data_IF_545666404903
#
_entry.id   IF_545666404903
#
_cell.length_a   1.000
_cell.length_b   1.000
_cell.length_c   1.000
_cell.angle_alpha   90.00
_cell.angle_beta   90.00
_cell.angle_gamma   90.00
#
_symmetry.space_group_name_H-M   'P 1'
#
loop_
_entity.id
_entity.type
_entity.pdbx_description
1 polymer ?
#
# COMPACT_ATOMS: atom_id res chain seq x y z
N UNK A 1 7.49 -40.42 12.28
CA UNK A 1 7.96 -39.23 13.01
C UNK A 1 6.29 -39.35 13.94
N UNK A 2 6.47 -38.30 15.52
CA UNK A 2 5.18 -38.34 16.28
C UNK A 2 4.42 -36.83 15.83
N UNK A 3 3.41 -37.31 15.26
CA UNK A 3 2.40 -36.11 14.70
C UNK A 3 2.51 -35.28 15.88
N UNK A 4 2.58 -35.30 17.22
CA UNK A 4 2.33 -34.64 18.36
C UNK A 4 3.59 -33.64 18.39
N UNK A 5 4.91 -34.18 18.23
CA UNK A 5 6.15 -33.65 18.21
C UNK A 5 6.13 -32.52 17.57
N UNK A 6 5.87 -32.53 15.91
CA UNK A 6 5.69 -31.76 14.68
C UNK A 6 4.61 -30.86 15.39
N UNK A 7 3.66 -30.94 15.76
CA UNK A 7 2.88 -29.92 16.00
C UNK A 7 3.43 -28.79 17.09
N UNK A 8 3.78 -29.77 18.00
CA UNK A 8 4.92 -28.67 18.95
C UNK A 8 5.89 -27.55 18.54
N UNK A 9 6.54 -28.26 17.59
CA UNK A 9 7.98 -27.36 16.87
C UNK A 9 7.37 -26.67 16.06
N UNK A 10 6.06 -26.69 15.08
CA UNK A 10 5.42 -25.73 14.50
C UNK A 10 4.98 -24.40 15.34
N UNK A 11 4.62 -25.00 16.43
CA UNK A 11 3.86 -23.98 17.27
C UNK A 11 4.96 -23.24 17.99
N UNK A 12 6.00 -23.70 18.25
CA UNK A 12 7.42 -23.07 18.76
C UNK A 12 8.16 -21.73 17.84
N UNK A 13 8.07 -22.67 16.59
CA UNK A 13 8.47 -21.50 15.37
C UNK A 13 7.64 -20.60 15.54
N UNK A 14 6.43 -20.40 15.57
CA UNK A 14 6.00 -19.49 15.17
C UNK A 14 5.20 -18.58 15.98
N UNK A 15 5.83 -18.78 17.53
CA UNK A 15 6.17 -18.08 18.48
C UNK A 15 7.17 -17.47 18.71
N UNK A 16 8.17 -18.04 18.05
CA UNK A 16 9.45 -17.44 17.94
C UNK A 16 9.35 -16.19 16.59
N UNK A 17 8.56 -16.54 15.42
CA UNK A 17 8.80 -15.50 14.77
C UNK A 17 7.87 -14.63 14.86
N UNK A 18 6.74 -14.55 15.87
CA UNK A 18 5.75 -13.59 16.28
C UNK A 18 6.59 -12.68 17.42
N UNK A 19 7.47 -13.54 18.20
CA UNK A 19 8.19 -12.56 19.16
C UNK A 19 9.20 -11.47 18.48
N UNK A 20 10.01 -12.29 17.39
CA UNK A 20 10.78 -11.75 16.84
C UNK A 20 10.17 -10.13 15.64
N UNK A 21 9.34 -10.37 15.27
CA UNK A 21 8.08 -9.32 14.86
C UNK A 21 7.46 -8.18 15.90
N UNK A 22 7.47 -8.49 17.09
CA UNK A 22 7.55 -7.88 18.01
C UNK A 22 8.39 -7.06 18.66
N UNK A 23 9.47 -7.86 18.59
CA UNK A 23 10.43 -7.02 18.64
C UNK A 23 11.41 -6.21 17.37
N UNK A 24 10.55 -6.25 16.57
CA UNK A 24 10.97 -5.21 15.20
C UNK A 24 10.05 -4.00 15.25
N UNK A 25 8.76 -4.42 15.68
CA UNK A 25 7.57 -3.43 15.63
C UNK A 25 8.15 -2.41 17.02
N UNK A 26 8.76 -2.75 17.97
CA UNK A 26 9.11 -1.78 18.81
C UNK A 26 10.45 -1.11 19.00
N UNK A 27 11.00 -1.46 18.07
CA UNK A 27 12.26 -0.58 17.28
C UNK A 27 12.34 0.96 17.34
N UNK A 28 10.74 1.49 16.98
CA UNK A 28 10.88 2.85 16.18
C UNK A 28 9.18 3.04 17.07
N UNK A 29 8.72 3.99 17.42
CA UNK A 29 7.15 4.62 17.81
C UNK A 29 6.62 4.13 19.09
N UNK A 30 5.18 4.13 18.92
CA UNK A 30 4.70 3.29 20.08
C UNK A 30 4.49 1.75 19.48
N UNK A 31 5.22 0.98 20.10
CA UNK A 31 5.24 -0.65 20.17
C UNK A 31 3.27 -1.00 20.01
N UNK A 32 2.79 -2.08 19.40
CA UNK A 32 1.49 -2.61 19.45
C UNK A 32 1.93 -4.16 20.58
N UNK A 33 2.75 -4.57 20.48
CA UNK A 33 2.87 -5.32 21.24
C UNK A 33 4.58 -5.69 22.00
N UNK A 34 4.61 -6.25 23.25
CA UNK A 34 5.55 -6.51 23.72
C UNK A 34 6.19 -8.12 23.13
N UNK A 35 7.99 -8.04 23.65
CA UNK A 35 8.37 -9.49 22.60
C UNK A 35 7.51 -10.63 23.89
N UNK A 36 7.05 -11.05 24.67
CA UNK A 36 6.36 -11.69 25.62
C UNK A 36 4.79 -11.87 24.85
N UNK A 37 4.42 -11.16 23.84
CA UNK A 37 3.10 -11.34 23.53
C UNK A 37 2.25 -10.46 24.32
N UNK A 38 2.57 -9.78 25.39
CA UNK A 38 1.71 -9.00 26.28
C UNK A 38 1.14 -7.44 25.77
N UNK A 39 -0.05 -7.12 25.78
CA UNK A 39 -0.63 -5.94 24.97
C UNK A 39 0.33 -4.54 25.95
N UNK A 40 0.18 -3.78 24.94
CA UNK A 40 1.00 -2.71 25.72
C UNK A 40 -0.14 -1.51 26.76
N UNK A 41 -0.16 -1.20 27.16
CA UNK A 41 -1.44 -0.38 27.92
C UNK A 41 -0.54 1.08 28.36
N UNK A 42 -0.80 2.00 28.15
CA UNK A 42 -1.48 3.39 28.90
C UNK A 42 -1.15 3.33 30.40
N UNK A 43 0.31 2.98 30.78
CA UNK A 43 0.40 2.99 32.48
C UNK A 43 0.89 4.88 32.90
N UNK A 44 0.11 5.17 33.23
CA UNK A 44 -0.43 6.58 34.39
C UNK A 44 0.01 6.24 35.51
N UNK A 45 1.35 6.70 35.78
CA UNK A 45 1.81 6.77 37.31
C UNK A 45 1.19 7.96 37.93
N UNK A 46 0.74 7.24 39.74
CA UNK A 46 -0.14 9.01 40.02
C UNK A 46 0.96 9.61 40.59
N UNK A 47 0.72 11.23 40.96
CA UNK A 47 1.41 11.58 41.68
C UNK A 47 2.24 11.57 42.92
N UNK A 48 3.34 11.91 42.93
CA UNK A 48 3.93 11.43 44.49
C UNK A 48 3.83 12.78 44.56
N UNK A 49 4.09 12.97 45.96
CA UNK A 49 3.80 14.04 47.16
C UNK A 49 3.91 15.56 46.47
N UNK A 50 4.81 15.39 45.73
CA UNK A 50 5.62 16.84 45.01
C UNK A 50 5.46 16.96 44.00
N UNK A 51 5.03 15.84 42.92
CA UNK A 51 5.35 15.62 41.48
C UNK A 51 3.88 17.05 41.40
N UNK A 52 4.06 18.39 40.92
CA UNK A 52 3.43 19.14 40.38
C UNK A 52 2.67 19.31 39.12
N UNK A 53 3.44 18.19 38.41
CA UNK A 53 3.11 18.04 37.22
C UNK A 53 2.10 16.66 37.00
N UNK A 54 0.98 16.81 35.92
CA UNK A 54 0.62 15.44 35.59
C UNK A 54 1.36 14.07 35.65
N UNK A 55 1.12 12.97 36.32
CA UNK A 55 1.69 12.06 36.92
C UNK A 55 2.62 11.66 35.55
N UNK A 56 3.78 10.70 35.24
CA UNK A 56 4.14 10.31 34.31
C UNK A 56 3.86 9.06 33.50
N UNK A 57 3.56 9.31 32.03
CA UNK A 57 2.59 8.83 31.41
C UNK A 57 3.98 7.58 30.42
N UNK A 58 3.49 6.11 30.65
CA UNK A 58 4.70 5.39 30.04
C UNK A 58 3.46 4.71 28.97
N UNK A 59 4.05 3.46 27.91
CA UNK A 59 3.81 2.68 27.28
C UNK A 59 4.27 1.67 27.30
N UNK A 60 3.45 0.62 28.74
CA UNK A 60 4.10 -0.13 29.25
C UNK A 60 3.61 -1.63 28.82
N UNK A 61 4.46 -2.91 28.87
CA UNK A 61 3.79 -3.92 28.88
C UNK A 61 2.51 -4.45 29.83
N UNK A 62 1.15 -4.89 29.74
CA UNK A 62 0.66 -5.52 30.51
C UNK A 62 1.43 -6.10 32.05
N UNK A 63 2.29 -7.19 31.31
CA UNK A 63 3.09 -8.08 32.24
C UNK A 63 4.28 -7.30 32.65
N UNK A 64 4.03 -5.70 32.48
CA UNK A 64 5.69 -5.29 33.13
C UNK A 64 6.03 -5.36 34.84
N UNK A 65 7.33 -6.23 34.81
CA UNK A 65 7.44 -6.02 36.55
C UNK A 65 9.39 -5.86 37.00
N UNK A 66 9.54 -5.00 35.64
CA UNK A 66 10.60 -4.48 35.99
C UNK A 66 12.08 -5.13 36.39
N UNK A 67 12.00 -6.31 34.59
CA UNK A 67 13.03 -7.23 34.72
C UNK A 67 13.80 -7.03 33.43
N UNK A 68 13.25 -5.99 32.94
CA UNK A 68 14.26 -5.51 31.73
C UNK A 68 13.83 -6.16 30.30
N UNK A 69 13.18 -7.45 30.67
CA UNK A 69 12.49 -7.96 29.31
C UNK A 69 11.34 -7.63 28.60
N UNK A 70 10.36 -6.37 29.61
CA UNK A 70 8.89 -6.43 29.62
C UNK A 70 9.24 -5.12 28.91
N UNK A 71 8.64 -4.24 27.51
CA UNK A 71 8.49 -2.89 27.02
C UNK A 71 8.46 -2.11 28.39
N UNK A 72 8.41 -0.71 28.24
CA UNK A 72 8.17 0.13 29.31
C UNK A 72 9.08 1.21 28.62
N UNK A 73 8.54 2.08 27.73
CA UNK A 73 8.58 3.85 27.16
C UNK A 73 8.06 4.90 27.60
N UNK A 74 8.91 5.92 27.94
CA UNK A 74 7.83 7.22 28.24
C UNK A 74 7.04 7.73 27.37
N UNK A 75 5.84 7.80 27.19
CA UNK A 75 5.11 8.80 26.09
C UNK A 75 5.80 9.70 25.74
N UNK A 76 6.21 10.47 25.77
CA UNK A 76 6.87 11.35 25.14
C UNK A 76 7.91 10.75 24.11
N UNK A 77 8.93 10.18 24.13
CA UNK A 77 9.16 9.37 23.63
C UNK A 77 8.54 8.14 22.10
N UNK A 78 7.70 7.40 22.24
CA UNK A 78 6.88 6.49 21.14
C UNK A 78 6.10 7.85 20.54
N UNK A 79 5.52 9.05 20.89
CA UNK A 79 4.39 10.04 20.27
C UNK A 79 5.53 10.57 19.45
N UNK A 80 7.06 10.89 19.93
CA UNK A 80 7.84 11.91 19.42
C UNK A 80 8.02 11.26 18.24
N UNK A 81 8.64 10.23 17.90
CA UNK A 81 9.16 8.70 16.96
C UNK A 81 7.48 8.77 16.21
N UNK A 82 6.38 8.32 16.10
CA UNK A 82 5.30 8.48 15.48
C UNK A 82 5.08 9.31 14.79
N UNK A 83 4.88 10.61 15.60
CA UNK A 83 4.45 11.85 15.20
C UNK A 83 5.97 12.31 13.67
N UNK A 84 6.90 11.85 14.01
CA UNK A 84 7.96 12.18 13.02
C UNK A 84 8.10 11.15 11.79
N UNK A 85 7.64 9.98 12.13
CA UNK A 85 6.83 8.81 10.77
C UNK A 85 6.24 9.37 10.39
N UNK A 86 5.01 9.81 10.77
CA UNK A 86 3.82 10.24 10.21
C UNK A 86 3.57 11.67 9.54
N UNK A 87 4.70 12.22 9.93
CA UNK A 87 5.43 14.17 9.04
C UNK A 87 5.87 13.07 8.01
N UNK A 88 6.96 12.18 7.91
CA UNK A 88 7.91 11.62 6.27
C UNK A 88 6.60 11.80 5.79
N UNK A 89 5.64 10.51 5.93
CA UNK A 89 5.04 9.61 5.00
C UNK A 89 3.67 10.69 4.30
N UNK A 90 3.07 11.82 5.45
CA UNK A 90 2.64 13.16 4.73
C UNK A 90 3.24 14.04 3.50
N UNK A 91 4.64 14.50 4.23
CA UNK A 91 5.39 14.93 3.12
C UNK A 91 5.73 13.99 1.84
N UNK A 92 5.58 12.69 1.90
CA UNK A 92 5.68 11.83 0.87
C UNK A 92 4.16 11.66 -0.07
N UNK A 93 3.55 11.72 0.71
CA UNK A 93 1.84 11.90 -0.07
C UNK A 93 1.62 12.79 -0.64
N UNK A 94 2.35 14.07 0.11
CA UNK A 94 1.94 15.16 -0.86
C UNK A 94 2.84 15.46 -1.90
N UNK A 95 4.18 15.23 -2.28
CA UNK A 95 4.97 14.89 -3.16
C UNK A 95 4.03 14.25 -4.27
N UNK A 96 3.28 13.03 -3.71
CA UNK A 96 2.78 12.14 -5.15
C UNK A 96 1.47 13.11 -5.54
N UNK A 97 0.29 13.58 -4.22
CA UNK A 97 -0.61 14.37 -5.38
C UNK A 97 -0.38 15.88 -5.80
N UNK A 98 1.23 16.16 -5.90
CA UNK A 98 1.29 17.22 -6.71
C UNK A 98 1.24 16.63 -8.24
N UNK A 99 1.66 15.63 -8.35
CA UNK A 99 1.99 14.77 -9.66
C UNK A 99 0.28 14.44 -10.36
N UNK A 100 -0.80 14.62 -9.79
CA UNK A 100 -2.11 14.14 -10.03
C UNK A 100 -2.53 15.41 -11.02
N UNK A 101 -2.31 16.82 -11.35
CA UNK A 101 -2.48 17.30 -12.02
C UNK A 101 -2.07 17.13 -13.43
N UNK A 102 -0.69 16.70 -13.41
CA UNK A 102 0.30 16.80 -14.68
C UNK A 102 -0.19 15.33 -15.37
N UNK A 103 0.04 14.52 -14.73
CA UNK A 103 -0.81 12.77 -15.23
C UNK A 103 -1.83 13.24 -15.82
N UNK A 104 -3.16 13.89 -15.34
CA UNK A 104 -4.40 14.59 -15.89
C UNK A 104 -4.36 15.10 -17.60
N UNK A 105 -3.53 15.91 -17.20
CA UNK A 105 -3.44 17.11 -18.59
C UNK A 105 -2.74 15.63 -19.93
N UNK A 106 -2.22 14.70 -19.21
CA UNK A 106 -1.65 13.63 -20.57
C UNK A 106 -2.37 12.96 -20.31
N UNK A 107 -3.55 12.32 -19.71
CA UNK A 107 -4.33 11.47 -19.79
C UNK A 107 -5.24 11.92 -20.96
N UNK A 108 -5.81 13.64 -20.62
CA UNK A 108 -6.29 14.18 -21.50
C UNK A 108 -5.93 14.07 -23.09
N UNK A 109 -4.55 14.52 -23.26
CA UNK A 109 -4.07 14.92 -24.30
C UNK A 109 -3.82 13.07 -25.53
N UNK A 110 -3.76 12.22 -24.29
CA UNK A 110 -3.95 11.05 -25.07
C UNK A 110 -5.47 10.46 -25.47
N UNK A 111 -5.89 10.55 -24.83
CA UNK A 111 -7.37 10.49 -24.83
C UNK A 111 -7.99 11.48 -26.71
N UNK A 112 -7.77 12.69 -26.77
CA UNK A 112 -7.89 13.05 -28.13
C UNK A 112 -7.20 13.02 -28.68
N UNK A 113 -6.13 12.23 -28.91
CA UNK A 113 -5.19 11.69 -30.06
C UNK A 113 -5.82 10.24 -30.20
N UNK A 114 -6.31 9.32 -29.18
CA UNK A 114 -6.93 8.16 -29.34
C UNK A 114 -8.25 8.54 -30.10
N UNK A 115 -9.38 9.61 -29.86
CA UNK A 115 -10.65 9.87 -30.69
C UNK A 115 -10.31 10.51 -32.12
N UNK A 116 -8.98 10.89 -32.34
CA UNK A 116 -8.83 11.87 -33.72
C UNK A 116 -8.45 10.28 -34.47
N UNK A 117 -7.72 9.28 -33.79
CA UNK A 117 -7.57 8.06 -34.68
C UNK A 117 -8.40 7.44 -35.07
N UNK A 118 -9.16 7.47 -34.00
CA UNK A 118 -10.01 6.42 -34.31
C UNK A 118 -11.45 6.99 -35.45
N UNK A 119 -11.58 7.82 -35.38
CA UNK A 119 -12.23 8.63 -36.49
C UNK A 119 -11.85 8.74 -37.83
N UNK A 120 -10.01 8.43 -37.88
CA UNK A 120 -9.96 8.69 -39.03
C UNK A 120 -9.55 6.81 -39.62
N UNK A 121 -9.71 5.97 -38.79
CA UNK A 121 -10.25 4.44 -38.81
C UNK A 121 -11.12 4.18 -39.84
N UNK A 122 -12.36 5.02 -38.57
CA UNK A 122 -13.56 4.92 -39.65
C UNK A 122 -13.18 5.23 -40.69
N UNK A 123 -13.03 6.26 -41.23
CA UNK A 123 -13.16 6.83 -42.65
C UNK A 123 -12.30 5.84 -43.52
N UNK A 124 -11.19 5.41 -42.99
CA UNK A 124 -10.75 4.60 -43.99
C UNK A 124 -10.99 3.36 -44.23
N UNK A 125 -11.29 2.80 -43.45
CA UNK A 125 -12.86 1.45 -43.18
C UNK A 125 -13.88 1.80 -44.57
N UNK A 126 -14.48 2.95 -44.42
CA UNK A 126 -15.38 3.48 -45.53
C UNK A 126 -14.77 3.35 -46.82
N UNK A 127 -13.65 4.13 -47.19
CA UNK A 127 -13.05 4.15 -48.21
C UNK A 127 -12.21 2.84 -48.71
N UNK A 128 -12.07 2.03 -48.02
CA UNK A 128 -11.37 0.15 -48.22
C UNK A 128 -12.87 -0.39 -48.81
N UNK A 129 -13.99 -0.01 -47.84
CA UNK A 129 -15.12 -1.00 -48.19
C UNK A 129 -16.01 -0.44 -49.44
N UNK A 130 -15.57 0.43 -50.04
CA UNK A 130 -15.80 1.67 -51.15
C UNK A 130 -14.90 0.78 -52.34
N UNK A 131 -14.10 0.86 -52.27
CA UNK A 131 -12.89 0.45 -52.99
C UNK A 131 -13.45 -1.14 -53.52
N UNK A 132 -13.46 -2.09 -52.37
CA UNK A 132 -13.76 -3.46 -52.80
C UNK A 132 -14.67 -3.57 -53.24
N UNK A 133 -16.03 -3.06 -52.92
CA UNK A 133 -17.09 -3.37 -54.01
C UNK A 133 -17.16 -2.48 -55.46
N UNK A 134 -16.17 -1.55 -55.62
CA UNK A 134 -15.67 -1.22 -57.08
C UNK A 134 -14.89 -2.05 -58.06
N UNK A 135 -13.91 -2.54 -57.19
CA UNK A 135 -13.06 -3.84 -57.58
C UNK A 135 -13.83 -4.93 -58.15
N UNK A 136 -14.85 -5.21 -57.23
CA UNK A 136 -15.68 -6.46 -57.61
C UNK A 136 -16.97 -6.19 -58.81
N UNK A 137 -16.70 -4.88 -58.92
CA UNK A 137 -17.95 -4.44 -60.35
C UNK A 137 -17.11 -4.25 -61.52
N UNK A 138 -15.86 -4.32 -61.29
CA UNK A 138 -14.63 -3.88 -62.28
C UNK A 138 -14.30 -5.16 -63.03
N UNK A 139 -14.03 -6.13 -61.64
CA UNK A 139 -14.01 -7.50 -62.30
C UNK A 139 -15.53 -8.08 -63.03
N UNK A 140 -16.39 -8.30 -62.22
CA UNK A 140 -17.51 -8.76 -63.14
C UNK A 140 -17.32 -7.82 -64.56
N UNK A 141 -17.53 -6.76 -64.74
CA UNK A 141 -17.45 -6.08 -66.25
C UNK A 141 -16.32 -6.69 -67.44
N UNK A 142 -15.08 -7.29 -66.48
CA UNK A 142 -14.22 -7.89 -67.42
C UNK A 142 -14.67 -9.20 -67.69
N UNK A 143 -15.08 -9.93 -66.62
CA UNK A 143 -15.25 -11.07 -67.21
C UNK A 143 -16.49 -10.94 -68.02
N UNK A 144 -17.52 -10.38 -68.06
CA UNK A 144 -18.79 -9.90 -69.44
C UNK A 144 -17.69 -9.48 -70.82
N UNK A 145 -16.91 -8.83 -70.76
CA UNK A 145 -16.69 -8.74 -72.00
C UNK A 145 -15.10 -9.88 -72.41
N UNK A 146 -14.93 -10.50 -71.94
CA UNK A 146 -14.39 -11.72 -71.94
C UNK A 146 -14.88 -13.32 -72.58
N UNK A 147 -15.95 -13.15 -72.28
CA UNK A 147 -16.47 -14.15 -72.70
C UNK A 147 -17.47 -13.94 -73.59
N UNK A 148 -17.65 -13.39 -74.74
CA UNK A 148 -18.42 -12.41 -75.64
C UNK A 148 -18.10 -11.94 -76.81
#
# INVERSE_FOLDING_TARGET
MDPAEERRDIKRHQENCNMLGYVADSEYGIPRRCPCGGRIIDEVRGKEEYDTHPGKHFFSCINYEADGFHYRQPWVIGVQEEIERLRKRVEEADEVIKLVPNLNKQIESVEAQVKRLSLLLDHLTGDVYNLTVQMANLEKAAWLNFTR
#
